data_IF_056179763901
#
_entry.id   IF_056179763901
#
_cell.length_a   1.000
_cell.length_b   1.000
_cell.length_c   1.000
_cell.angle_alpha   90.00
_cell.angle_beta   90.00
_cell.angle_gamma   90.00
#
_symmetry.space_group_name_H-M   'P 1'
#
loop_
_entity.id
_entity.type
_entity.pdbx_description
1 polymer ?
#
# COMPACT_ATOMS: atom_id res chain seq x y z
N UNK A 1 -25.64 -23.03 -32.19
CA UNK A 1 -24.62 -22.25 -32.02
C UNK A 1 -24.31 -22.53 -30.82
N UNK A 2 -22.78 -22.90 -30.48
CA UNK A 2 -21.41 -23.02 -29.73
C UNK A 2 -21.45 -22.35 -28.93
N UNK A 3 -22.01 -22.25 -27.60
CA UNK A 3 -21.80 -21.43 -26.48
C UNK A 3 -20.40 -21.72 -25.57
N UNK A 4 -19.35 -20.61 -26.38
CA UNK A 4 -18.12 -20.60 -25.53
C UNK A 4 -18.18 -20.57 -24.27
N UNK A 5 -17.75 -21.26 -23.35
CA UNK A 5 -17.59 -20.68 -21.92
C UNK A 5 -16.31 -20.78 -21.12
N UNK A 6 -15.94 -18.86 -20.57
CA UNK A 6 -15.55 -18.65 -20.53
C UNK A 6 -14.98 -18.67 -19.07
N UNK A 7 -13.45 -18.71 -18.48
CA UNK A 7 -13.24 -19.73 -17.27
C UNK A 7 -12.14 -18.59 -17.01
N UNK A 8 -12.75 -18.49 -15.17
CA UNK A 8 -11.48 -17.10 -14.89
C UNK A 8 -10.58 -17.95 -14.78
N UNK A 9 -9.20 -16.57 -14.28
CA UNK A 9 -8.29 -16.89 -14.03
C UNK A 9 -7.66 -18.25 -13.10
N UNK A 10 -8.18 -18.07 -11.99
CA UNK A 10 -8.54 -18.84 -11.02
C UNK A 10 -8.95 -20.18 -11.13
N UNK A 11 -9.78 -20.46 -12.33
CA UNK A 11 -10.47 -21.82 -12.81
C UNK A 11 -9.19 -22.58 -13.15
N UNK A 12 -8.35 -22.15 -13.82
CA UNK A 12 -7.20 -22.28 -14.74
C UNK A 12 -6.43 -23.53 -13.80
N UNK A 13 -6.17 -24.51 -15.09
CA UNK A 13 -5.25 -25.54 -14.42
C UNK A 13 -3.99 -25.07 -13.71
N UNK A 14 -3.13 -23.78 -14.08
CA UNK A 14 -1.85 -24.00 -13.82
C UNK A 14 -1.95 -22.76 -13.03
N UNK A 15 -3.15 -22.48 -12.15
CA UNK A 15 -3.83 -21.51 -11.55
C UNK A 15 -2.90 -22.06 -9.90
N UNK A 16 -1.94 -21.37 -9.47
CA UNK A 16 -1.11 -21.60 -8.27
C UNK A 16 -1.99 -20.94 -7.43
N UNK A 17 -3.10 -21.49 -6.51
CA UNK A 17 -3.14 -20.97 -5.32
C UNK A 17 -2.60 -20.82 -4.17
N UNK A 18 -2.39 -20.02 -3.51
CA UNK A 18 -1.79 -19.66 -2.16
C UNK A 18 -2.72 -19.58 -1.02
N UNK A 19 -2.25 -19.82 0.62
CA UNK A 19 -3.25 -19.71 1.69
C UNK A 19 -3.90 -18.30 1.73
N UNK A 20 -3.74 -17.48 1.28
CA UNK A 20 -4.35 -15.58 1.10
C UNK A 20 -4.91 -16.00 0.35
N UNK A 21 -5.33 -16.73 -0.50
CA UNK A 21 -6.48 -16.84 -1.50
C UNK A 21 -7.62 -17.93 -1.28
N UNK A 22 -7.49 -18.42 0.30
CA UNK A 22 -8.38 -19.76 0.61
C UNK A 22 -8.89 -19.16 1.86
N UNK A 23 -7.48 -19.00 2.94
CA UNK A 23 -8.28 -19.29 4.26
C UNK A 23 -7.04 -18.16 5.01
N UNK A 24 -6.28 -17.29 4.31
CA UNK A 24 -5.78 -16.62 4.98
C UNK A 24 -6.84 -15.27 6.08
N UNK A 25 -6.12 -14.78 6.86
CA UNK A 25 -6.67 -13.96 8.27
C UNK A 25 -7.09 -12.80 7.79
N UNK A 26 -8.01 -12.30 7.89
CA UNK A 26 -8.02 -10.62 7.81
C UNK A 26 -7.45 -10.04 8.91
N UNK A 27 -6.72 -9.15 8.55
CA UNK A 27 -6.23 -7.93 9.83
C UNK A 27 -6.08 -6.66 9.60
N UNK A 28 -5.78 -5.87 10.13
CA UNK A 28 -5.79 -4.38 10.34
C UNK A 28 -4.49 -3.46 10.72
N UNK A 29 -3.69 -3.10 10.13
CA UNK A 29 -2.48 -2.15 10.65
C UNK A 29 -3.04 -0.94 10.49
N UNK A 30 -3.40 -0.28 11.97
CA UNK A 30 -3.18 1.03 12.34
C UNK A 30 -2.02 1.74 12.22
N UNK A 31 -2.13 3.11 11.13
CA UNK A 31 -0.98 3.89 11.24
C UNK A 31 -1.38 5.48 11.85
N UNK A 32 -0.42 5.95 12.40
CA UNK A 32 -0.81 7.61 13.05
C UNK A 32 0.55 8.68 12.89
N UNK A 33 0.36 9.67 12.03
CA UNK A 33 1.33 10.54 12.00
C UNK A 33 0.68 11.76 13.02
N UNK A 34 1.01 12.18 14.62
CA UNK A 34 0.59 13.41 15.39
C UNK A 34 0.97 14.52 14.54
N UNK A 35 0.64 15.65 14.97
CA UNK A 35 0.42 16.86 14.49
C UNK A 35 2.20 17.13 14.20
N UNK A 36 2.62 17.29 13.59
CA UNK A 36 3.66 18.03 12.80
C UNK A 36 4.34 19.37 14.15
N UNK A 37 5.35 19.75 14.60
CA UNK A 37 5.44 20.53 15.09
C UNK A 37 6.38 21.33 14.16
N UNK A 38 7.55 21.46 13.63
CA UNK A 38 7.98 21.90 12.29
C UNK A 38 7.07 21.52 10.49
N UNK A 39 7.18 22.21 9.88
CA UNK A 39 7.16 22.17 8.59
C UNK A 39 8.46 21.02 8.21
N UNK A 40 8.40 20.33 6.96
CA UNK A 40 9.09 19.52 6.45
C UNK A 40 9.74 19.97 5.49
N UNK A 41 10.60 19.49 4.95
CA UNK A 41 11.09 19.70 3.45
C UNK A 41 10.42 18.96 2.31
N UNK A 42 10.63 19.79 1.02
CA UNK A 42 10.08 19.45 -0.22
C UNK A 42 10.77 17.75 -0.46
N UNK A 43 9.17 17.40 -0.81
CA UNK A 43 9.29 15.76 -1.37
C UNK A 43 9.70 15.07 0.13
N UNK A 44 9.18 15.50 1.41
CA UNK A 44 9.42 14.63 2.68
C UNK A 44 8.33 13.49 2.66
N UNK A 45 9.19 12.36 3.15
CA UNK A 45 8.69 11.01 3.32
C UNK A 45 8.48 10.56 4.18
N UNK A 46 6.95 9.88 4.77
CA UNK A 46 6.65 9.47 6.23
C UNK A 46 6.46 8.20 5.88
N UNK A 47 7.41 7.12 6.73
CA UNK A 47 7.01 6.12 6.94
C UNK A 47 5.53 5.32 7.74
N UNK A 48 4.61 5.07 7.34
CA UNK A 48 3.24 4.76 7.86
C UNK A 48 3.10 3.92 8.70
N UNK A 49 3.60 2.20 8.23
CA UNK A 49 3.71 1.00 8.87
C UNK A 49 4.45 0.43 8.67
N UNK A 50 4.63 -0.98 9.15
CA UNK A 50 5.53 -1.91 8.29
C UNK A 50 4.28 -3.16 8.61
N UNK A 51 4.31 -3.91 7.54
CA UNK A 51 3.58 -5.17 6.78
C UNK A 51 4.67 -6.41 7.69
N UNK A 52 3.95 -7.34 8.14
CA UNK A 52 4.53 -8.55 8.09
C UNK A 52 5.58 -9.06 7.57
N UNK A 53 6.66 -10.21 7.84
CA UNK A 53 7.57 -10.56 6.57
C UNK A 53 5.97 -12.12 6.48
N UNK A 54 6.91 -12.38 5.10
CA UNK A 54 5.58 -13.71 4.40
C UNK A 54 5.47 -12.80 2.94
N UNK A 55 3.75 -14.08 2.74
CA UNK A 55 2.94 -13.00 1.82
C UNK A 55 1.75 -12.58 2.03
N UNK A 56 1.98 -11.30 1.94
CA UNK A 56 0.96 -10.29 2.33
C UNK A 56 -0.07 -9.94 1.18
N UNK A 57 -1.16 -9.98 1.17
CA UNK A 57 -2.83 -9.13 0.38
C UNK A 57 -3.16 -8.47 0.58
N UNK A 58 -3.12 -7.05 0.33
CA UNK A 58 -3.49 -5.62 0.94
C UNK A 58 -4.33 -5.64 -0.17
N UNK A 59 -5.66 -5.16 0.89
CA UNK A 59 -7.17 -4.88 -0.07
C UNK A 59 -7.54 -3.56 -0.35
N UNK A 60 -6.69 -3.01 -0.83
CA UNK A 60 -7.04 -1.45 -1.08
C UNK A 60 -8.36 -0.46 -1.16
N UNK A 61 -9.47 -1.20 -1.34
CA UNK A 61 -10.95 -0.83 -1.36
C UNK A 61 -11.36 -1.00 -0.23
N UNK A 62 -10.48 -1.43 0.94
CA UNK A 62 -10.95 -2.24 2.58
C UNK A 62 -9.78 -0.93 3.11
N UNK A 63 -8.72 0.08 2.59
CA UNK A 63 -7.83 0.68 3.45
C UNK A 63 -8.30 1.95 3.32
N UNK A 64 -8.29 2.87 4.50
CA UNK A 64 -8.72 4.26 4.77
C UNK A 64 -7.47 5.20 4.87
N UNK A 65 -7.30 6.39 4.74
CA UNK A 65 -6.31 7.20 4.88
C UNK A 65 -7.27 8.56 5.43
N UNK A 66 -6.57 9.57 6.46
CA UNK A 66 -7.43 10.41 6.59
C UNK A 66 -6.24 11.21 6.63
N UNK A 67 -6.33 12.64 6.57
CA UNK A 67 -5.27 13.37 6.38
C UNK A 67 -6.19 15.14 7.14
N UNK A 68 -5.15 15.74 7.86
CA UNK A 68 -5.61 17.71 7.90
C UNK A 68 -5.06 18.26 6.53
N UNK A 69 -5.73 19.26 6.72
CA UNK A 69 -5.43 20.10 5.09
C UNK A 69 -3.83 20.37 5.20
N UNK A 70 -3.05 20.17 3.67
CA UNK A 70 -1.98 20.82 4.07
C UNK A 70 -1.51 22.01 3.22
N UNK A 71 -2.72 22.10 2.39
CA UNK A 71 -2.66 23.27 1.34
C UNK A 71 -2.51 22.77 0.29
N UNK A 72 -3.02 24.49 -0.75
CA UNK A 72 -2.98 24.47 -2.16
C UNK A 72 -1.92 23.87 -2.50
N UNK A 73 -1.98 23.19 -3.69
CA UNK A 73 -1.07 22.73 -4.73
C UNK A 73 -0.28 21.37 -3.99
N UNK A 74 -0.08 20.76 -3.17
CA UNK A 74 0.25 19.70 -2.61
C UNK A 74 -0.57 18.12 -2.72
N UNK A 75 0.35 17.75 -2.97
CA UNK A 75 -0.73 16.26 -3.15
C UNK A 75 0.17 15.16 -1.98
N UNK A 76 -0.40 13.56 -1.87
CA UNK A 76 0.25 12.88 -1.33
C UNK A 76 0.80 11.22 -2.16
N UNK A 77 1.69 11.07 -2.14
CA UNK A 77 1.65 9.44 -2.81
C UNK A 77 1.66 8.60 -1.79
N UNK A 78 1.14 7.30 -1.80
CA UNK A 78 1.10 6.08 -0.88
C UNK A 78 1.84 5.13 -1.06
N UNK A 79 2.90 4.27 -1.14
CA UNK A 79 3.54 3.57 -1.49
C UNK A 79 4.47 2.62 -0.76
N UNK A 80 5.46 1.83 -1.58
CA UNK A 80 6.55 0.65 -0.33
C UNK A 80 7.79 1.29 -0.88
N UNK A 81 8.45 1.05 0.09
CA UNK A 81 9.83 0.86 0.09
C UNK A 81 10.10 -0.08 -0.67
N UNK A 82 11.40 -0.59 -0.99
CA UNK A 82 12.07 -1.41 -1.97
C UNK A 82 12.11 -3.28 -0.75
N UNK A 83 11.97 -4.05 -0.81
CA UNK A 83 11.71 -5.09 -0.06
C UNK A 83 12.18 -6.70 -0.16
N UNK A 84 12.64 -7.74 -0.22
CA UNK A 84 13.22 -8.88 -0.66
C UNK A 84 12.25 -9.56 -1.06
N UNK A 85 11.84 -9.80 -2.10
CA UNK A 85 10.86 -11.32 -2.78
C UNK A 85 11.94 -12.47 -2.94
N UNK A 86 10.69 -13.10 -2.73
CA UNK A 86 11.25 -14.66 -3.06
C UNK A 86 11.49 -14.40 -4.72
N UNK A 87 12.27 -15.07 -5.28
CA UNK A 87 12.37 -15.03 -6.59
C UNK A 87 12.27 -16.59 -6.79
N UNK A 88 11.09 -16.76 -7.55
CA UNK A 88 10.55 -17.92 -7.79
C UNK A 88 11.47 -19.21 -9.15
N UNK A 89 11.76 -18.12 -10.03
CA UNK A 89 13.01 -18.89 -10.90
C UNK A 89 14.30 -19.01 -10.78
N UNK A 90 15.06 -18.38 -9.57
CA UNK A 90 16.51 -18.49 -8.94
C UNK A 90 16.10 -19.07 -7.38
N UNK A 91 16.49 -20.56 -7.05
CA UNK A 91 16.19 -20.92 -6.01
C UNK A 91 17.09 -20.34 -4.74
N UNK A 92 17.72 -19.26 -4.66
CA UNK A 92 18.22 -19.16 -3.56
C UNK A 92 18.64 -17.79 -3.38
N UNK A 93 18.37 -17.30 -4.79
CA UNK A 93 18.97 -15.16 -4.74
C UNK A 93 17.80 -14.65 -4.10
N UNK A 94 18.11 -13.34 -3.34
CA UNK A 94 17.25 -12.54 -2.94
C UNK A 94 17.18 -11.67 -4.18
N UNK A 95 16.24 -11.59 -4.92
CA UNK A 95 15.47 -10.75 -5.66
C UNK A 95 15.08 -9.84 -4.57
N UNK A 96 15.11 -8.26 -4.68
CA UNK A 96 14.54 -6.81 -4.60
C UNK A 96 13.55 -6.63 -5.52
N UNK A 97 12.43 -6.33 -4.71
CA UNK A 97 11.12 -5.23 -5.61
C UNK A 97 11.86 -3.81 -5.46
N UNK A 98 11.74 -2.77 -6.72
CA UNK A 98 12.51 -1.39 -6.31
C UNK A 98 11.26 -1.01 -5.06
N UNK A 99 11.51 0.24 -4.73
CA UNK A 99 10.39 0.99 -4.05
C UNK A 99 10.10 1.61 -4.98
N UNK A 100 8.47 1.88 -4.75
CA UNK A 100 7.15 2.18 -5.59
C UNK A 100 6.56 3.49 -4.73
N UNK A 101 6.43 4.53 -5.19
CA UNK A 101 5.98 5.60 -3.88
C UNK A 101 4.67 6.04 -4.51
N UNK A 102 3.75 5.66 -5.05
CA UNK A 102 2.16 5.87 -5.66
C UNK A 102 1.70 4.39 -5.87
N UNK A 103 2.57 3.74 -5.64
CA UNK A 103 1.68 1.91 -5.61
C UNK A 103 0.41 1.76 -5.48
N UNK A 104 -0.45 2.42 -4.25
CA UNK A 104 -1.04 2.54 -3.81
C UNK A 104 -2.29 3.35 -3.68
N UNK A 105 -1.69 4.64 -3.55
CA UNK A 105 -1.96 6.10 -3.53
C UNK A 105 -0.71 6.75 -5.00
N UNK A 106 -1.87 7.64 -5.72
CA UNK A 106 -1.15 8.32 -6.90
C UNK A 106 -1.95 9.24 -6.86
N UNK A 107 -0.81 10.77 -6.06
CA UNK A 107 -1.83 11.83 -6.31
C UNK A 107 -2.72 12.39 -5.85
N UNK A 108 -3.12 11.85 -4.24
CA UNK A 108 -4.19 12.28 -3.44
C UNK A 108 -4.30 14.21 -3.43
N UNK A 109 -5.28 14.49 -3.79
CA UNK A 109 -5.34 15.86 -3.34
C UNK A 109 -5.43 16.17 -1.69
N UNK A 110 -4.46 16.75 -1.08
CA UNK A 110 -4.65 16.89 0.13
C UNK A 110 -4.61 18.66 0.43
N UNK A 111 -5.07 19.97 -0.59
CA UNK A 111 -5.01 21.16 -0.40
C UNK A 111 -6.23 20.99 0.61
N UNK A 112 -7.14 20.09 0.91
CA UNK A 112 -8.09 20.55 1.84
C UNK A 112 -7.62 18.89 3.01
N UNK A 113 -8.92 19.17 4.08
CA UNK A 113 -8.50 18.02 4.97
C UNK A 113 -9.60 16.77 4.11
N UNK A 114 -8.96 15.59 4.36
CA UNK A 114 -9.21 14.08 3.45
C UNK A 114 -9.86 13.30 4.73
N UNK A 115 -11.04 12.76 5.02
CA UNK A 115 -11.35 11.93 5.96
C UNK A 115 -12.11 10.61 4.98
N UNK A 116 -11.05 9.84 5.25
CA UNK A 116 -11.89 8.11 4.88
C UNK A 116 -11.46 8.02 3.70
N UNK A 117 -10.95 8.12 2.41
CA UNK A 117 -10.47 8.43 1.45
C UNK A 117 -9.52 7.10 1.16
N UNK A 118 -10.13 6.04 -0.03
CA UNK A 118 -9.51 4.45 -0.32
C UNK A 118 -8.54 4.75 -0.64
N UNK A 119 -7.51 3.40 -0.64
CA UNK A 119 -5.71 3.87 -0.98
C UNK A 119 -6.35 3.56 -2.92
N UNK A 120 -6.56 2.81 -3.26
CA UNK A 120 -6.86 1.99 -4.91
C UNK A 120 -8.09 1.56 -5.16
N UNK A 121 -8.07 2.07 -6.78
CA UNK A 121 -9.03 1.21 -6.91
C UNK A 121 -9.29 -0.16 -7.54
N UNK A 122 -7.94 -0.41 -7.23
CA UNK A 122 -7.37 -2.15 -7.12
C UNK A 122 -8.01 -3.13 -6.63
N UNK A 123 -8.52 -3.99 -6.81
CA UNK A 123 -9.04 -5.22 -5.88
C UNK A 123 -7.89 -5.84 -4.83
N UNK A 124 -7.20 -5.79 -5.20
CA UNK A 124 -5.75 -6.76 -4.34
C UNK A 124 -4.22 -6.55 -4.50
N UNK A 125 -3.73 -6.41 -3.75
CA UNK A 125 -2.58 -6.05 -3.98
C UNK A 125 -1.45 -6.75 -3.41
N UNK A 126 -0.69 -7.73 -4.16
CA UNK A 126 -0.01 -8.87 -3.28
C UNK A 126 1.18 -8.70 -3.26
N UNK A 127 1.88 -9.30 -2.09
CA UNK A 127 3.32 -8.78 -1.84
C UNK A 127 3.62 -10.33 -1.38
N UNK A 128 5.12 -10.47 -1.27
CA UNK A 128 5.94 -11.38 -1.00
C UNK A 128 6.95 -10.79 -0.12
N UNK A 129 7.37 -10.43 0.99
CA UNK A 129 8.91 -9.85 1.76
C UNK A 129 9.28 -10.94 2.17
N UNK A 130 10.35 -11.09 2.52
CA UNK A 130 11.26 -12.05 3.60
C UNK A 130 11.28 -11.38 5.10
N UNK A 131 12.02 -10.20 5.13
CA UNK A 131 11.76 -9.31 6.27
C UNK A 131 10.70 -8.20 6.47
N UNK A 132 9.26 -8.34 5.97
CA UNK A 132 8.09 -7.17 6.16
C UNK A 132 8.45 -6.30 4.87
N UNK A 133 7.56 -5.41 5.00
CA UNK A 133 7.26 -3.98 3.90
C UNK A 133 7.09 -3.10 4.37
N UNK A 134 7.68 -1.82 4.58
CA UNK A 134 7.41 -0.78 4.99
C UNK A 134 6.69 0.15 3.87
N UNK A 135 5.59 0.55 4.17
CA UNK A 135 4.58 1.17 3.53
C UNK A 135 4.84 2.65 3.89
N UNK A 136 5.23 3.65 3.53
CA UNK A 136 5.51 5.28 2.76
C UNK A 136 4.61 5.66 2.22
N UNK A 137 4.15 7.19 2.36
CA UNK A 137 3.52 8.13 2.48
C UNK A 137 4.74 9.40 1.82
N UNK A 138 4.56 9.92 1.09
CA UNK A 138 5.46 10.96 -0.36
C UNK A 138 4.62 12.29 0.00
N UNK A 139 5.33 13.23 0.43
CA UNK A 139 4.53 14.66 0.20
C UNK A 139 4.93 15.11 -1.20
N UNK A 140 4.43 15.55 -2.85
CA UNK A 140 4.46 16.12 -3.63
C UNK A 140 4.10 18.23 -3.63
N UNK A 141 4.40 18.25 -4.27
CA UNK A 141 4.33 20.03 -4.80
C UNK A 141 4.43 20.79 -4.03
N UNK A 142 5.16 20.64 -2.68
CA UNK A 142 5.42 21.43 -1.87
C UNK A 142 5.98 20.48 -0.13
N UNK A 143 6.12 21.40 0.95
CA UNK A 143 6.29 20.78 2.24
C UNK A 143 5.34 20.01 2.83
N UNK A 144 5.56 19.15 3.89
CA UNK A 144 4.43 19.19 4.83
C UNK A 144 4.47 20.01 5.57
N UNK A 145 3.04 20.34 6.01
CA UNK A 145 3.48 22.07 7.01
C UNK A 145 3.32 21.37 8.40
N UNK A 146 3.74 22.48 9.68
CA UNK A 146 3.55 22.44 10.15
C UNK A 146 1.93 22.15 11.19
N UNK A 147 1.89 21.34 12.05
CA UNK A 147 0.58 21.43 12.59
C UNK A 147 -0.49 19.83 11.35
N UNK A 148 0.50 19.41 10.48
CA UNK A 148 -0.23 17.80 9.41
C UNK A 148 0.16 16.89 10.61
N UNK A 149 -1.52 16.09 10.03
CA UNK A 149 -1.69 15.15 10.68
C UNK A 149 -2.18 14.12 9.72
N UNK A 150 -1.60 12.79 10.03
CA UNK A 150 -2.06 11.45 8.82
C UNK A 150 -2.69 10.79 9.85
N UNK A 151 -3.40 9.99 9.80
CA UNK A 151 -4.18 8.71 9.92
C UNK A 151 -4.40 7.82 9.38
N UNK A 152 -4.78 6.59 9.83
CA UNK A 152 -5.16 5.66 8.36
C UNK A 152 -5.27 4.05 8.97
N UNK A 153 -5.40 3.38 8.47
CA UNK A 153 -5.41 1.58 8.30
C UNK A 153 -5.35 1.15 6.89
N UNK A 154 -4.34 -0.06 6.94
CA UNK A 154 -4.42 -1.15 5.75
C UNK A 154 -4.90 -1.82 6.55
N UNK A 155 -6.24 -2.68 5.26
CA UNK A 155 -6.52 -3.70 5.66
C UNK A 155 -6.03 -5.28 4.84
N UNK A 156 -5.62 -5.73 5.08
CA UNK A 156 -4.52 -6.95 4.64
C UNK A 156 -4.84 -8.71 5.20
N UNK A 157 -4.82 -9.14 4.33
CA UNK A 157 -4.97 -11.08 4.03
C UNK A 157 -3.49 -11.72 4.55
N UNK A 158 -2.90 -12.27 5.69
CA UNK A 158 -2.03 -13.04 6.03
C UNK A 158 -2.18 -13.87 6.44
N UNK A 159 -1.38 -15.22 6.58
CA UNK A 159 -0.78 -16.44 7.30
C UNK A 159 0.51 -16.66 7.37
#
# INVERSE_FOLDING_TARGET
MAVEAFKTTELGEDYRKYPVSDHGKLRIQFFTLPATTVAGDANTTIDLCKLPAGRVRILPRQSFISTSAFGSGRTLDVGHLAYDKRDASLGSSVSQEAAVVDALIDGLDVSSAVNGVQFSTALKFDMYSKSGVTIQAKVLGGTIPSGATIAGYITYVYE
#
